data_IF_412110104320
#
_entry.id   IF_412110104320
#
_cell.length_a   1.000
_cell.length_b   1.000
_cell.length_c   1.000
_cell.angle_alpha   90.00
_cell.angle_beta   90.00
_cell.angle_gamma   90.00
#
_symmetry.space_group_name_H-M   'P 1'
#
loop_
_entity.id
_entity.type
_entity.pdbx_description
1 polymer ?
#
# COMPACT_ATOMS: atom_id res chain seq x y z
N UNK A 1 -14.71 -10.03 29.34
CA UNK A 1 -14.73 -8.69 28.30
C UNK A 1 -14.47 -10.02 26.99
N UNK A 2 -14.14 -11.10 27.04
CA UNK A 2 -14.02 -12.09 25.24
C UNK A 2 -15.31 -12.66 24.88
N UNK A 3 -15.63 -13.02 26.01
CA UNK A 3 -17.61 -13.54 25.53
C UNK A 3 -18.27 -12.74 24.67
N UNK A 4 -18.13 -11.12 25.43
CA UNK A 4 -18.92 -10.28 24.56
C UNK A 4 -18.26 -10.02 23.39
N UNK A 5 -16.98 -9.90 22.95
CA UNK A 5 -16.44 -9.57 21.63
C UNK A 5 -17.16 -10.70 20.72
N UNK A 6 -16.82 -11.83 21.07
CA UNK A 6 -17.28 -12.99 20.36
C UNK A 6 -18.70 -12.74 19.95
N UNK A 7 -19.56 -12.49 20.61
CA UNK A 7 -21.30 -12.21 20.82
C UNK A 7 -21.02 -11.59 19.35
N UNK A 8 -20.56 -10.01 19.45
CA UNK A 8 -20.50 -9.22 18.69
C UNK A 8 -20.15 -9.53 16.89
N UNK A 9 -19.38 -10.80 17.04
CA UNK A 9 -18.96 -10.65 15.97
C UNK A 9 -19.31 -11.74 15.72
N UNK A 10 -20.21 -12.40 15.39
CA UNK A 10 -21.17 -13.49 15.75
C UNK A 10 -22.27 -12.90 14.78
N UNK A 11 -23.07 -11.53 15.52
CA UNK A 11 -24.22 -11.17 15.35
C UNK A 11 -23.89 -10.17 13.98
N UNK A 12 -22.44 -9.34 13.75
CA UNK A 12 -21.79 -8.99 12.69
C UNK A 12 -22.08 -9.90 11.47
N UNK A 13 -21.75 -10.67 11.78
CA UNK A 13 -21.55 -12.01 10.73
C UNK A 13 -22.82 -12.24 10.36
N UNK A 14 -24.03 -12.62 11.11
CA UNK A 14 -25.07 -13.00 10.57
C UNK A 14 -25.99 -11.90 9.91
N UNK A 15 -25.56 -10.49 10.45
CA UNK A 15 -26.29 -9.30 9.72
C UNK A 15 -25.93 -9.17 8.51
N UNK A 16 -24.57 -9.47 7.70
CA UNK A 16 -23.70 -9.35 6.97
C UNK A 16 -24.76 -10.10 5.71
N UNK A 17 -24.21 -11.48 6.55
CA UNK A 17 -24.97 -12.76 5.36
C UNK A 17 -26.45 -12.27 5.24
N UNK A 18 -27.31 -11.90 5.97
CA UNK A 18 -28.74 -10.82 5.49
C UNK A 18 -28.68 -10.33 4.52
N UNK A 19 -27.82 -9.40 5.08
CA UNK A 19 -27.38 -8.47 3.84
C UNK A 19 -27.01 -9.30 2.23
N UNK A 20 -26.11 -9.80 2.21
CA UNK A 20 -25.61 -10.84 1.15
C UNK A 20 -27.15 -11.38 0.63
N UNK A 21 -27.98 -12.29 1.01
CA UNK A 21 -28.86 -12.75 0.73
C UNK A 21 -30.59 -11.87 0.39
N UNK A 22 -30.26 -10.69 1.03
CA UNK A 22 -31.79 -10.11 0.82
C UNK A 22 -31.63 -9.47 -1.11
N UNK A 23 -32.81 -9.75 -0.81
CA UNK A 23 -33.51 -9.29 -2.67
C UNK A 23 -33.40 -7.47 -2.69
N UNK A 24 -32.16 -6.91 -2.12
CA UNK A 24 -32.04 -5.52 -3.12
C UNK A 24 -31.15 -5.81 -4.23
N UNK A 25 -32.10 -5.41 -4.90
CA UNK A 25 -31.61 -5.91 -6.57
C UNK A 25 -30.25 -4.79 -6.54
N UNK A 26 -28.74 -5.30 -6.91
CA UNK A 26 -27.60 -4.70 -7.34
C UNK A 26 -27.68 -4.97 -9.20
N UNK A 27 -26.58 -4.56 -9.39
CA UNK A 27 -26.93 -4.97 -10.98
C UNK A 27 -26.10 -6.03 -11.28
N UNK A 28 -27.02 -6.54 -12.24
CA UNK A 28 -26.84 -8.02 -12.43
C UNK A 28 -25.48 -8.53 -13.14
N UNK A 29 -24.66 -7.72 -13.84
CA UNK A 29 -23.51 -7.29 -14.92
C UNK A 29 -22.31 -6.39 -13.90
N UNK A 30 -21.24 -7.35 -13.92
CA UNK A 30 -19.76 -6.33 -13.35
C UNK A 30 -20.09 -4.60 -14.90
N UNK A 31 -19.84 -3.02 -13.87
CA UNK A 31 -19.62 -2.18 -14.14
C UNK A 31 -18.75 -2.26 -15.44
N UNK A 32 -17.56 -2.65 -14.92
CA UNK A 32 -15.65 -2.90 -16.17
C UNK A 32 -16.24 -3.42 -17.01
N UNK A 33 -15.93 -2.13 -18.06
CA UNK A 33 -16.12 -2.27 -19.33
C UNK A 33 -15.67 -3.63 -20.08
N UNK A 34 -15.98 -4.60 -20.56
CA UNK A 34 -15.76 -5.91 -21.26
C UNK A 34 -15.65 -6.86 -20.43
N UNK A 35 -15.97 -6.80 -18.75
CA UNK A 35 -15.98 -7.98 -18.31
C UNK A 35 -17.15 -9.20 -18.36
N UNK A 36 -18.43 -8.47 -18.34
CA UNK A 36 -19.72 -9.04 -18.35
C UNK A 36 -20.18 -10.13 -17.28
N UNK A 37 -19.08 -10.83 -16.17
CA UNK A 37 -19.91 -11.24 -15.10
C UNK A 37 -20.76 -10.70 -14.42
N UNK A 38 -21.51 -11.43 -13.57
CA UNK A 38 -22.32 -11.51 -12.18
C UNK A 38 -21.64 -10.41 -11.59
N UNK A 39 -22.55 -9.80 -10.79
CA UNK A 39 -21.99 -8.47 -9.32
C UNK A 39 -21.21 -8.80 -8.52
N UNK A 40 -20.94 -9.27 -7.43
CA UNK A 40 -21.24 -10.03 -5.93
C UNK A 40 -22.47 -10.04 -5.12
N UNK A 41 -22.82 -9.15 -5.46
CA UNK A 41 -24.44 -8.56 -5.08
C UNK A 41 -25.40 -9.87 -6.08
N UNK A 42 -25.14 -9.98 -7.14
CA UNK A 42 -26.35 -10.89 -8.19
C UNK A 42 -25.78 -12.41 -7.82
N UNK A 43 -24.65 -12.13 -8.00
CA UNK A 43 -24.20 -13.55 -7.75
C UNK A 43 -24.41 -14.14 -6.03
N UNK A 44 -24.69 -13.24 -5.32
CA UNK A 44 -24.94 -13.96 -3.88
C UNK A 44 -23.54 -14.02 -2.64
N UNK A 45 -22.31 -13.62 -3.73
CA UNK A 45 -20.95 -14.03 -2.96
C UNK A 45 -20.63 -12.83 -2.19
N UNK A 46 -21.57 -11.86 -2.05
CA UNK A 46 -21.07 -10.51 -1.45
C UNK A 46 -21.54 -8.92 -1.19
N UNK A 47 -21.03 -8.27 -0.85
CA UNK A 47 -21.92 -6.73 -0.93
C UNK A 47 -22.00 -5.80 -2.05
N UNK A 48 -20.77 -5.98 -2.73
CA UNK A 48 -20.57 -5.56 -4.13
C UNK A 48 -21.55 -5.07 -5.12
N UNK A 49 -22.40 -4.11 -5.55
CA UNK A 49 -23.52 -4.33 -5.84
C UNK A 49 -23.53 -3.89 -7.33
N UNK A 50 -22.32 -3.03 -8.08
CA UNK A 50 -21.42 -2.78 -8.90
C UNK A 50 -20.09 -3.83 -10.03
N UNK A 51 -19.93 -4.53 -9.16
CA UNK A 51 -18.79 -5.19 -9.39
C UNK A 51 -18.33 -6.79 -9.01
N UNK A 52 -17.81 -7.47 -9.82
CA UNK A 52 -17.49 -9.13 -10.08
C UNK A 52 -16.43 -9.03 -8.35
N UNK A 53 -16.58 -10.17 -7.51
CA UNK A 53 -15.49 -10.86 -7.28
C UNK A 53 -14.10 -10.00 -7.37
N UNK A 54 -13.44 -10.49 -8.87
CA UNK A 54 -12.61 -10.35 -9.49
C UNK A 54 -11.95 -9.05 -9.10
N UNK A 55 -12.69 -8.22 -9.70
CA UNK A 55 -12.42 -6.64 -9.58
C UNK A 55 -12.37 -5.85 -8.48
N UNK A 56 -13.29 -6.32 -7.60
CA UNK A 56 -13.16 -6.10 -6.00
C UNK A 56 -11.89 -6.49 -5.01
N UNK A 57 -11.58 -8.01 -5.67
CA UNK A 57 -10.16 -8.25 -5.38
C UNK A 57 -8.88 -8.01 -5.85
N UNK A 58 -8.99 -7.73 -7.34
CA UNK A 58 -8.41 -6.92 -8.06
C UNK A 58 -7.91 -5.55 -7.19
N UNK A 59 -9.11 -4.41 -6.62
CA UNK A 59 -9.31 -3.16 -5.97
C UNK A 59 -8.32 -3.60 -4.92
N UNK A 60 -9.02 -4.43 -3.72
CA UNK A 60 -8.19 -4.70 -3.07
C UNK A 60 -7.03 -4.93 -2.81
N UNK A 61 -6.22 -5.90 -3.89
CA UNK A 61 -4.60 -6.06 -3.68
C UNK A 61 -4.13 -4.65 -4.84
N UNK A 62 -4.25 -3.97 -5.07
CA UNK A 62 -3.54 -2.96 -6.15
C UNK A 62 -4.48 -1.35 -5.95
N UNK A 63 -5.44 -1.03 -5.29
CA UNK A 63 -6.17 -0.02 -5.09
C UNK A 63 -6.71 0.86 -6.44
N UNK A 64 -7.02 -0.09 -7.39
CA UNK A 64 -7.63 0.09 -8.94
C UNK A 64 -8.22 -1.23 -9.40
N UNK A 65 -9.30 -1.01 -9.96
CA UNK A 65 -9.83 -2.02 -10.47
C UNK A 65 -9.48 -2.55 -11.77
N UNK A 66 -8.64 -2.30 -12.60
CA UNK A 66 -7.92 -2.48 -13.81
C UNK A 66 -6.25 -2.13 -13.48
N UNK A 67 -5.43 -1.07 -12.79
CA UNK A 67 -4.46 -1.05 -13.03
C UNK A 67 -3.41 -1.80 -12.03
N UNK A 68 -2.57 -2.65 -12.39
CA UNK A 68 -1.91 -3.29 -11.96
C UNK A 68 -0.67 -2.39 -10.69
N UNK A 69 -0.02 -3.37 -10.06
CA UNK A 69 0.96 -2.72 -9.36
C UNK A 69 2.33 -2.34 -9.91
N UNK A 70 2.78 -0.96 -9.71
CA UNK A 70 3.75 -0.73 -10.04
C UNK A 70 5.23 -1.76 -10.32
N UNK A 71 5.56 -2.05 -11.17
CA UNK A 71 6.99 -3.13 -11.02
C UNK A 71 7.89 -2.35 -10.88
N UNK A 72 9.30 -3.26 -10.21
CA UNK A 72 10.54 -2.26 -9.88
C UNK A 72 11.27 -1.34 -10.81
N UNK A 73 11.00 -2.01 -11.82
CA UNK A 73 11.62 -1.30 -13.17
C UNK A 73 11.32 0.02 -13.22
N UNK A 74 9.72 -0.01 -13.78
CA UNK A 74 8.86 0.88 -13.78
C UNK A 74 9.56 2.01 -13.02
N UNK A 75 9.47 1.91 -11.09
CA UNK A 75 9.21 2.25 -10.09
C UNK A 75 10.98 3.06 -10.01
N UNK A 76 11.98 2.57 -10.32
CA UNK A 76 13.04 2.78 -10.41
C UNK A 76 13.83 3.95 -11.06
N UNK A 77 13.32 4.73 -11.59
CA UNK A 77 13.91 6.14 -12.01
C UNK A 77 13.43 6.81 -11.60
N UNK A 78 11.84 7.16 -11.02
CA UNK A 78 11.56 7.39 -10.15
C UNK A 78 12.02 7.61 -8.58
N UNK A 79 11.77 6.69 -8.16
CA UNK A 79 12.68 6.70 -6.79
C UNK A 79 14.14 7.48 -6.79
N UNK A 80 15.29 7.11 -8.04
CA UNK A 80 16.49 7.44 -7.89
C UNK A 80 16.24 9.00 -7.69
N UNK A 81 15.37 9.91 -9.10
CA UNK A 81 14.88 11.22 -9.04
C UNK A 81 14.30 11.86 -7.61
N UNK A 82 13.61 11.39 -6.91
CA UNK A 82 12.67 11.61 -5.29
C UNK A 82 13.76 11.57 -4.67
N UNK A 83 14.93 9.90 -4.83
CA UNK A 83 15.54 10.12 -3.66
C UNK A 83 16.60 11.43 -3.63
N UNK A 84 17.56 11.83 -4.79
CA UNK A 84 18.08 13.20 -5.27
C UNK A 84 17.35 14.21 -4.63
N UNK A 85 16.11 14.38 -5.38
CA UNK A 85 15.69 15.77 -5.14
C UNK A 85 15.36 15.64 -3.54
N UNK A 86 14.74 14.98 -2.52
CA UNK A 86 14.59 15.47 -0.94
C UNK A 86 16.04 15.33 -0.51
N UNK A 87 17.33 14.43 -1.27
CA UNK A 87 18.05 14.63 -0.39
C UNK A 87 19.04 15.58 -0.22
N UNK A 88 18.48 16.75 -1.52
CA UNK A 88 19.39 18.17 -1.64
C UNK A 88 18.42 18.87 -1.05
N UNK A 89 17.15 19.11 -0.91
CA UNK A 89 16.06 20.14 -0.40
C UNK A 89 15.70 19.57 0.82
N UNK A 90 16.00 18.41 1.70
CA UNK A 90 15.57 18.72 3.12
C UNK A 90 15.98 19.71 4.05
N UNK A 91 17.77 19.91 3.72
CA UNK A 91 17.92 20.94 4.55
C UNK A 91 17.43 22.23 4.20
N UNK A 92 16.81 22.63 3.54
CA UNK A 92 16.89 24.24 3.34
C UNK A 92 15.50 24.29 3.09
N UNK A 93 14.35 23.31 2.74
CA UNK A 93 13.09 23.09 2.05
C UNK A 93 11.81 23.24 3.34
N UNK A 94 11.64 23.84 3.68
CA UNK A 94 9.96 23.94 5.00
C UNK A 94 9.34 22.92 4.55
N UNK A 95 8.82 22.19 3.62
CA UNK A 95 7.58 21.44 3.30
C UNK A 95 8.23 20.10 3.67
N UNK A 96 9.37 19.76 2.87
CA UNK A 96 10.21 18.40 3.00
C UNK A 96 10.81 18.11 4.23
N UNK A 97 11.20 19.37 5.07
CA UNK A 97 11.81 19.25 6.25
C UNK A 97 10.55 19.11 7.48
N UNK A 98 9.09 19.23 7.15
CA UNK A 98 8.28 19.03 7.88
C UNK A 98 7.47 17.69 7.56
N UNK A 99 7.26 17.58 6.30
CA UNK A 99 6.78 15.90 6.18
C UNK A 99 8.18 14.82 6.24
N UNK A 100 9.70 14.91 6.70
CA UNK A 100 10.24 14.11 6.83
C UNK A 100 9.90 14.40 8.36
N UNK A 101 9.65 14.79 9.45
CA UNK A 101 9.61 15.29 11.08
C UNK A 101 8.33 14.60 11.46
N UNK A 102 7.06 14.46 10.43
CA UNK A 102 5.76 14.06 10.95
C UNK A 102 5.75 12.42 10.06
N UNK A 103 7.49 12.02 9.32
CA UNK A 103 7.32 10.61 8.99
C UNK A 103 7.86 9.98 10.17
N UNK A 104 9.25 11.00 10.64
CA UNK A 104 9.45 10.69 11.84
C UNK A 104 9.06 10.00 13.33
N UNK A 105 8.16 10.39 13.22
CA UNK A 105 6.99 10.95 14.51
C UNK A 105 6.06 9.59 14.38
N UNK A 106 5.48 9.92 13.07
CA UNK A 106 4.92 8.42 12.48
C UNK A 106 5.49 6.77 12.67
N UNK A 107 6.72 6.74 12.67
CA UNK A 107 7.20 6.05 12.92
C UNK A 107 7.66 5.21 14.16
N UNK A 108 7.67 6.10 14.92
CA UNK A 108 7.96 6.37 16.48
C UNK A 108 6.66 6.05 17.27
N UNK A 109 5.95 6.45 17.01
CA UNK A 109 4.31 6.47 17.49
C UNK A 109 3.60 4.80 16.99
N UNK A 110 4.34 4.20 15.96
CA UNK A 110 3.62 3.01 15.36
C UNK A 110 3.48 1.74 16.15
N UNK A 111 4.51 1.70 17.09
CA UNK A 111 3.89 0.91 18.58
C UNK A 111 4.87 -0.45 18.68
N UNK A 112 4.97 -1.38 19.06
CA UNK A 112 5.62 -2.67 19.06
C UNK A 112 5.80 -3.28 17.83
N UNK A 113 6.32 -4.12 17.35
CA UNK A 113 6.38 -5.02 16.29
C UNK A 113 5.70 -6.52 16.75
N UNK A 114 4.70 -6.72 15.88
CA UNK A 114 4.36 -8.14 16.13
C UNK A 114 4.91 -9.04 15.11
N UNK A 115 4.86 -10.67 15.26
CA UNK A 115 5.26 -11.91 14.66
C UNK A 115 3.68 -12.33 13.47
N UNK A 116 3.87 -12.73 12.73
CA UNK A 116 3.09 -12.87 11.72
C UNK A 116 1.90 -13.26 11.92
N UNK A 117 1.89 -14.44 12.91
CA UNK A 117 1.09 -15.52 13.63
C UNK A 117 0.09 -14.74 14.84
N UNK A 118 0.18 -13.97 15.36
CA UNK A 118 -0.42 -12.88 16.12
C UNK A 118 -1.47 -12.12 15.77
N UNK A 119 -0.94 -11.76 14.28
CA UNK A 119 -2.20 -11.05 13.41
C UNK A 119 -3.37 -11.28 13.34
N UNK A 120 -3.80 -12.58 13.39
CA UNK A 120 -5.44 -12.83 13.03
C UNK A 120 -5.87 -12.43 14.43
N UNK A 121 -7.14 -11.74 13.87
CA UNK A 121 -7.88 -11.08 14.52
C UNK A 121 -7.88 -10.26 15.01
N UNK A 122 -6.65 -9.18 14.29
CA UNK A 122 -6.24 -7.54 14.83
C UNK A 122 -7.14 -6.88 13.92
N UNK A 123 -7.34 -5.64 14.36
CA UNK A 123 -7.97 -4.64 13.41
C UNK A 123 -7.29 -4.06 12.39
N UNK A 124 -7.54 -3.74 11.36
CA UNK A 124 -7.24 -3.27 10.12
C UNK A 124 -5.92 -2.20 10.22
N UNK A 125 -6.50 -1.49 11.28
CA UNK A 125 -5.89 -0.15 12.00
C UNK A 125 -4.49 -0.56 13.20
N UNK A 126 -4.89 -1.56 13.55
CA UNK A 126 -3.63 -2.32 14.58
C UNK A 126 -2.45 -2.96 13.57
N UNK A 127 -3.06 -3.38 12.29
CA UNK A 127 -2.08 -4.35 11.39
C UNK A 127 -1.42 -3.53 10.67
N UNK A 128 -1.73 -1.73 10.22
CA UNK A 128 -1.06 -1.01 9.41
C UNK A 128 0.02 -0.17 10.29
N UNK A 129 -0.67 0.13 11.72
CA UNK A 129 0.42 0.25 12.53
C UNK A 129 1.76 -0.13 12.76
N UNK A 130 1.15 -1.85 12.81
CA UNK A 130 3.00 -2.66 13.25
C UNK A 130 3.33 -2.64 11.70
N UNK A 131 2.93 -2.40 10.55
CA UNK A 131 3.61 -2.36 9.19
C UNK A 131 4.50 -1.44 9.23
N UNK A 132 3.85 -0.12 9.80
CA UNK A 132 5.39 0.96 9.76
C UNK A 132 5.63 0.59 11.18
N UNK A 133 5.23 -0.32 12.33
CA UNK A 133 6.86 -0.40 13.10
C UNK A 133 7.81 -0.76 12.89
N UNK A 134 7.14 -1.98 11.83
CA UNK A 134 9.01 -2.45 11.03
C UNK A 134 9.66 -2.01 10.45
N UNK A 135 8.66 -0.95 9.75
CA UNK A 135 10.15 -0.04 8.60
C UNK A 135 10.95 0.64 9.69
N UNK A 136 10.22 0.92 10.97
CA UNK A 136 11.46 1.70 12.33
C UNK A 136 12.48 0.69 12.77
N UNK A 137 12.09 -1.17 12.71
CA UNK A 137 12.94 -1.95 13.30
C UNK A 137 13.93 -1.83 11.96
N UNK A 138 13.41 -2.04 10.83
CA UNK A 138 14.51 -2.11 9.63
C UNK A 138 15.12 -0.69 9.42
N UNK A 139 15.08 0.27 10.19
CA UNK A 139 15.66 1.43 9.83
C UNK A 139 15.49 2.13 9.13
N UNK A 140 14.40 2.19 8.32
CA UNK A 140 14.31 2.66 7.12
C UNK A 140 13.94 4.45 7.81
N UNK A 141 14.97 5.26 6.62
CA UNK A 141 15.09 6.87 7.41
C UNK A 141 13.71 7.29 6.60
N UNK A 142 13.03 8.15 7.36
CA UNK A 142 12.00 8.96 7.08
C UNK A 142 11.80 9.70 5.55
N UNK A 143 13.31 9.90 4.80
CA UNK A 143 13.30 11.06 3.76
C UNK A 143 12.77 9.70 2.68
N UNK A 144 13.17 8.58 3.27
CA UNK A 144 13.51 7.52 1.90
C UNK A 144 11.51 7.28 1.93
N UNK A 145 11.21 7.07 2.96
CA UNK A 145 9.73 7.16 2.92
C UNK A 145 8.98 8.35 1.77
N UNK A 146 9.50 9.61 2.53
CA UNK A 146 9.10 11.04 1.54
C UNK A 146 9.29 10.59 0.21
N UNK A 147 10.67 10.30 0.00
CA UNK A 147 10.91 9.70 -1.35
C UNK A 147 9.96 8.92 -2.09
N UNK A 148 9.23 7.58 -1.89
CA UNK A 148 8.42 7.00 -2.26
C UNK A 148 7.12 7.68 -2.30
N UNK A 149 6.68 8.53 -1.95
CA UNK A 149 5.47 8.99 -1.81
C UNK A 149 5.46 9.96 -2.98
N UNK A 150 6.63 10.30 -3.01
CA UNK A 150 6.86 11.34 -3.93
C UNK A 150 7.00 10.63 -5.83
N UNK A 151 8.04 9.30 -5.24
CA UNK A 151 8.05 8.78 -7.08
C UNK A 151 6.79 8.41 -7.38
N UNK A 152 5.90 7.84 -6.69
CA UNK A 152 4.82 7.07 -6.63
C UNK A 152 3.42 7.91 -7.24
N UNK A 153 3.81 9.42 -6.68
CA UNK A 153 2.89 10.88 -7.45
C UNK A 153 3.17 10.77 -8.87
N UNK A 154 5.13 11.06 -8.86
CA UNK A 154 5.27 11.31 -10.08
C UNK A 154 4.89 10.51 -11.12
N UNK A 155 4.87 8.74 -10.99
CA UNK A 155 4.87 7.84 -12.22
C UNK A 155 3.36 8.23 -12.21
N UNK A 156 2.41 8.21 -11.55
CA UNK A 156 1.25 8.20 -11.65
C UNK A 156 0.81 9.93 -12.39
N UNK A 157 1.02 10.93 -12.27
CA UNK A 157 1.07 12.23 -12.59
C UNK A 157 1.94 11.35 -14.53
N UNK A 158 3.09 11.17 -14.57
CA UNK A 158 3.18 11.28 -16.52
C UNK A 158 2.06 10.02 -16.82
N UNK A 159 1.56 9.18 -15.85
CA UNK A 159 1.18 8.07 -17.08
C UNK A 159 -0.56 8.51 -16.63
N UNK A 160 -1.17 9.63 -16.01
CA UNK A 160 -2.67 9.48 -16.06
C UNK A 160 -3.31 9.05 -14.97
N UNK A 161 -2.51 8.36 -14.03
CA UNK A 161 -3.49 7.17 -12.93
C UNK A 161 -3.77 8.25 -11.66
N UNK A 162 -4.92 8.77 -11.97
CA UNK A 162 -5.66 9.66 -11.53
C UNK A 162 -5.87 9.26 -9.56
N UNK A 163 -6.52 7.96 -9.19
CA UNK A 163 -6.75 7.46 -8.76
C UNK A 163 -6.11 7.36 -6.84
N UNK A 164 -6.87 8.42 -6.27
CA UNK A 164 -6.01 8.63 -4.69
C UNK A 164 -5.77 7.08 -4.09
N UNK A 165 -6.59 5.95 -4.35
CA UNK A 165 -6.68 5.00 -3.72
C UNK A 165 -5.65 4.26 -4.24
N UNK A 166 -5.01 4.35 -5.84
CA UNK A 166 -4.25 3.53 -6.25
C UNK A 166 -2.40 3.86 -5.94
N UNK A 167 -2.65 5.32 -5.93
CA UNK A 167 -1.35 5.56 -5.15
C UNK A 167 -0.75 5.52 -3.75
N UNK A 168 -2.10 5.86 -3.13
CA UNK A 168 -1.61 4.96 -1.33
C UNK A 168 -1.28 3.81 -1.51
N UNK A 169 -2.31 2.68 -2.30
CA UNK A 169 -1.64 1.09 -2.25
C UNK A 169 -0.32 1.45 -2.93
N UNK A 170 0.04 1.57 -3.73
CA UNK A 170 1.31 1.90 -4.72
C UNK A 170 2.46 2.31 -3.47
N UNK A 171 2.32 3.35 -2.96
CA UNK A 171 3.37 4.24 -1.57
C UNK A 171 3.70 2.55 -0.69
N UNK A 172 1.95 2.37 0.35
CA UNK A 172 1.87 1.33 0.60
C UNK A 172 3.14 0.39 0.48
N UNK A 173 3.11 -0.12 -0.71
CA UNK A 173 3.52 -1.45 -1.05
C UNK A 173 5.01 -1.06 -1.42
N UNK A 174 5.60 -0.11 -1.65
CA UNK A 174 6.72 0.56 -2.35
C UNK A 174 7.48 0.39 -0.71
N UNK A 175 7.19 1.04 0.24
CA UNK A 175 7.67 1.17 1.27
C UNK A 175 7.40 -0.04 2.52
N UNK A 176 6.30 -1.11 2.50
CA UNK A 176 6.72 -2.09 2.96
C UNK A 176 7.55 -2.75 2.63
N UNK A 177 7.63 -3.11 1.01
CA UNK A 177 8.66 -3.92 0.77
C UNK A 177 10.29 -3.30 1.39
N UNK A 178 10.27 -2.85 1.80
CA UNK A 178 11.50 -2.41 2.28
C UNK A 178 11.85 -3.24 3.79
N UNK A 179 11.08 -3.89 4.30
CA UNK A 179 10.49 -4.35 6.05
C UNK A 179 10.05 -5.36 6.47
N UNK A 180 9.30 -6.05 4.95
CA UNK A 180 8.42 -6.95 5.12
C UNK A 180 9.44 -8.30 4.68
N UNK A 181 10.49 -8.69 3.83
CA UNK A 181 11.25 -9.57 3.58
C UNK A 181 10.88 -10.55 2.41
N UNK A 182 11.87 -11.31 2.19
CA UNK A 182 11.02 -12.19 1.31
C UNK A 182 10.73 -13.70 1.60
N UNK A 183 11.08 -14.11 3.19
CA UNK A 183 10.96 -15.44 3.83
C UNK A 183 11.15 -15.26 5.16
N UNK A 184 10.37 -16.34 5.80
CA UNK A 184 10.73 -16.78 7.53
C UNK A 184 12.46 -16.90 7.11
N UNK A 185 12.79 -16.38 8.49
CA UNK A 185 13.92 -16.62 9.10
C UNK A 185 14.00 -17.99 10.12
N UNK A 186 14.62 -18.88 9.86
CA UNK A 186 14.55 -19.66 10.86
C UNK A 186 16.57 -20.28 11.44
N UNK A 187 16.46 -20.91 12.37
CA UNK A 187 17.72 -20.92 12.76
C UNK A 187 17.91 -22.40 12.93
N UNK A 188 19.30 -23.02 11.98
CA UNK A 188 19.64 -24.28 12.07
C UNK A 188 20.25 -24.50 13.72
N UNK A 189 20.65 -25.77 14.37
CA UNK A 189 20.95 -26.45 15.32
C UNK A 189 22.23 -25.79 15.66
N UNK A 190 22.96 -25.01 14.29
CA UNK A 190 24.24 -24.60 14.61
C UNK A 190 24.21 -23.37 14.31
N UNK A 191 23.54 -22.95 14.38
CA UNK A 191 23.02 -20.90 14.58
C UNK A 191 22.93 -20.64 13.13
N UNK A 192 22.74 -21.18 12.01
CA UNK A 192 22.97 -20.51 10.87
C UNK A 192 21.81 -19.96 10.18
N UNK A 193 21.87 -18.92 9.63
CA UNK A 193 20.20 -18.17 8.87
C UNK A 193 20.09 -19.45 8.06
N UNK A 194 18.72 -19.97 8.00
CA UNK A 194 17.88 -20.57 7.01
C UNK A 194 16.54 -19.34 6.62
N UNK A 195 16.41 -18.90 4.97
CA UNK A 195 15.52 -18.20 4.99
C UNK A 195 14.65 -18.95 3.95
N UNK A 196 12.94 -18.41 4.08
CA UNK A 196 12.40 -19.82 3.41
C UNK A 196 11.66 -19.35 1.94
N UNK A 197 11.58 -19.88 1.09
CA UNK A 197 11.10 -18.87 0.31
C UNK A 197 9.36 -18.89 0.12
N UNK A 198 8.70 -19.31 1.27
CA UNK A 198 7.99 -18.74 2.15
C UNK A 198 7.99 -16.99 2.63
N UNK A 199 6.94 -16.49 2.07
CA UNK A 199 6.75 -15.29 2.65
C UNK A 199 6.34 -15.39 4.47
N UNK A 200 7.23 -14.67 4.91
CA UNK A 200 7.03 -14.56 6.62
C UNK A 200 5.34 -13.83 6.94
N UNK A 201 5.12 -13.03 6.13
CA UNK A 201 3.78 -12.18 6.02
C UNK A 201 2.53 -12.91 5.17
N UNK A 202 1.70 -12.40 5.56
CA UNK A 202 0.43 -12.82 4.36
C UNK A 202 0.13 -11.39 3.72
N UNK A 203 0.19 -11.65 2.23
CA UNK A 203 -0.11 -10.46 1.19
C UNK A 203 -1.24 -9.32 1.79
N UNK A 204 -0.40 -8.58 1.99
CA UNK A 204 -1.26 -7.35 2.77
C UNK A 204 -2.12 -6.98 1.26
N UNK A 205 -3.52 -6.87 2.00
CA UNK A 205 -4.57 -6.16 0.73
C UNK A 205 -5.68 -5.55 1.49
N UNK A 206 -6.61 -4.73 1.03
CA UNK A 206 -7.78 -4.00 1.34
C UNK A 206 -7.03 -3.10 2.15
N UNK A 207 -7.89 -3.04 3.53
CA UNK A 207 -8.26 -1.74 4.35
C UNK A 207 -6.54 -1.13 5.14
N UNK A 208 -5.82 -2.65 5.28
CA UNK A 208 -4.80 -2.50 5.82
C UNK A 208 -3.58 -1.50 4.65
N UNK A 209 -3.93 -1.91 3.55
CA UNK A 209 -3.17 -1.50 2.95
C UNK A 209 -3.54 -0.06 2.38
N UNK A 210 -4.62 0.88 2.76
CA UNK A 210 -5.42 2.22 2.57
C UNK A 210 -4.89 2.58 4.04
N UNK A 211 -5.11 2.34 4.99
CA UNK A 211 -4.62 2.64 6.51
C UNK A 211 -3.27 3.37 6.54
N UNK A 212 -2.27 1.93 5.59
CA UNK A 212 -0.85 2.32 6.41
C UNK A 212 -0.29 3.13 4.90
N UNK A 213 -0.96 3.15 3.67
CA UNK A 213 -1.07 3.89 2.56
C UNK A 213 -1.28 5.47 3.29
N UNK A 214 -2.61 5.82 3.91
CA UNK A 214 -2.74 7.07 4.21
C UNK A 214 -1.69 7.57 5.02
N UNK A 215 -1.11 7.12 6.10
CA UNK A 215 -0.43 7.33 6.88
C UNK A 215 0.81 7.74 6.33
N UNK A 216 1.07 7.28 5.27
CA UNK A 216 2.46 7.49 3.97
C UNK A 216 2.04 8.93 3.59
N UNK A 217 1.02 8.61 3.18
CA UNK A 217 0.56 9.87 2.02
C UNK A 217 -0.09 11.15 2.22
N UNK A 218 -0.41 11.47 3.41
CA UNK A 218 -0.88 12.65 4.29
C UNK A 218 -0.39 13.38 5.02
N UNK A 219 1.04 13.07 5.46
CA UNK A 219 2.04 14.19 5.85
C UNK A 219 2.88 15.11 4.89
N UNK A 220 2.57 13.90 3.16
CA UNK A 220 3.45 14.68 2.43
C UNK A 220 2.16 15.01 1.53
N UNK A 221 1.30 15.21 2.02
CA UNK A 221 0.00 16.24 1.02
C UNK A 221 0.72 17.49 0.15
N UNK A 222 1.80 18.61 1.38
CA UNK A 222 2.34 19.64 1.16
C UNK A 222 3.36 19.49 -0.43
N UNK A 223 4.27 18.49 0.33
CA UNK A 223 5.31 18.08 -0.69
C UNK A 223 4.70 17.63 -2.17
N UNK A 224 3.95 16.94 -1.90
CA UNK A 224 3.38 16.28 -3.72
C UNK A 224 2.92 17.58 -4.19
N UNK A 225 2.20 18.36 -3.66
CA UNK A 225 1.51 19.71 -4.29
C UNK A 225 3.09 20.58 -4.62
N UNK A 226 3.89 20.51 -4.24
CA UNK A 226 4.89 22.02 -3.99
C UNK A 226 6.20 21.24 -5.20
N UNK A 227 6.90 19.77 -4.90
CA UNK A 227 7.82 19.57 -5.65
C UNK A 227 7.95 18.04 -6.55
N UNK A 228 6.28 17.82 -6.55
CA UNK A 228 6.57 16.68 -7.58
C UNK A 228 6.55 17.14 -9.55
N UNK A 229 6.25 18.69 -9.78
CA UNK A 229 7.09 19.04 -10.92
C UNK A 229 8.80 19.18 -10.99
N UNK A 230 9.21 19.48 -9.59
CA UNK A 230 10.77 19.38 -9.75
C UNK A 230 11.35 18.07 -9.45
N UNK A 231 10.40 16.85 -8.75
CA UNK A 231 10.90 15.34 -9.24
C UNK A 231 10.75 14.62 -10.75
N UNK A 232 9.55 15.67 -11.67
CA UNK A 232 9.70 15.39 -12.35
C UNK A 232 10.84 15.37 -13.62
N UNK A 233 11.53 17.05 -13.44
CA UNK A 233 12.71 17.67 -13.86
C UNK A 233 13.75 17.04 -13.78
N UNK A 234 13.94 16.70 -12.50
CA UNK A 234 15.12 15.86 -12.11
C UNK A 234 14.81 14.57 -12.69
N UNK A 235 14.33 13.78 -12.75
CA UNK A 235 14.26 12.61 -13.90
C UNK A 235 14.65 12.90 -14.84
N UNK A 236 13.71 13.83 -15.59
CA UNK A 236 14.12 14.12 -17.42
C UNK A 236 15.93 14.07 -17.05
N UNK A 237 16.24 15.24 -16.31
CA UNK A 237 17.70 15.78 -16.44
C UNK A 237 18.73 15.03 -16.25
N UNK A 238 18.66 13.75 -15.07
CA UNK A 238 19.56 12.89 -14.60
C UNK A 238 19.10 11.38 -14.57
N UNK A 239 17.91 11.25 -14.97
CA UNK A 239 17.29 9.66 -15.73
C UNK A 239 17.99 9.06 -16.46
N UNK A 240 18.71 8.10 -16.55
CA UNK A 240 18.95 6.83 -17.33
C UNK A 240 18.28 6.29 -17.64
N UNK A 241 17.34 6.41 -18.98
CA UNK A 241 15.92 5.98 -19.20
C UNK A 241 16.56 4.75 -19.26
N UNK A 242 15.57 4.04 -19.58
CA UNK A 242 16.18 2.19 -20.71
C UNK A 242 16.37 2.80 -21.67
N UNK A 243 17.78 2.54 -21.92
CA UNK A 243 18.49 2.69 -23.68
C UNK A 243 17.42 1.81 -24.33
N UNK A 244 16.80 2.64 -25.07
CA UNK A 244 16.36 2.22 -26.30
C UNK A 244 17.47 1.22 -27.43
N UNK A 245 17.14 0.24 -27.33
CA UNK A 245 17.67 -0.72 -28.43
C UNK A 245 17.63 0.04 -29.36
N UNK A 246 18.73 -0.21 -30.74
CA UNK A 246 19.33 0.55 -31.37
C UNK A 246 17.80 -0.39 -32.50
N UNK A 247 16.94 0.28 -33.56
CA UNK A 247 16.21 -0.07 -35.05
C UNK A 247 16.68 -0.82 -35.37
#
# INVERSE_FOLDING_TARGET
>A
MRRVEASAQHIAKQRIKRRVESGERGAERCAIPGCGRPTMKAAKEGLAPHHCRSHVEHRARHGSYWLNTYTAAELKPYLTAASSYVRLWAPTDKFIAAAVTAMQSALDEAGPVEIATRLKGMSAGKRAKIGVARLRVAKVKPERLVAIVLAINAIAEEKGHRAKEFRMVQACKAAHRLASGTGWVSYDAQGREHRSRTRAYPRSSGRVLRLMGRMLEEPCDWVIEKHLKGVLTHKQRYGRGPRKAPS
#
